data_IF_882348083921
#
_entry.id   IF_882348083921
#
_cell.length_a   1.000
_cell.length_b   1.000
_cell.length_c   1.000
_cell.angle_alpha   90.00
_cell.angle_beta   90.00
_cell.angle_gamma   90.00
#
_symmetry.space_group_name_H-M   'P 1'
#
loop_
_entity.id
_entity.type
_entity.pdbx_description
1 polymer ?
#
# COMPACT_ATOMS: atom_id res chain seq x y z
N UNK A 1 -19.69 -8.88 -36.41
CA UNK A 1 -19.50 -9.10 -35.58
C UNK A 1 -18.56 -7.73 -34.60
N UNK A 2 -19.18 -6.70 -33.56
CA UNK A 2 -19.07 -5.06 -33.21
C UNK A 2 -17.18 -5.58 -32.77
N UNK A 3 -16.72 -3.95 -33.26
CA UNK A 3 -15.10 -4.06 -32.61
C UNK A 3 -15.30 -4.28 -30.74
N UNK A 4 -16.04 -4.43 -30.21
CA UNK A 4 -15.85 -5.05 -28.74
C UNK A 4 -15.87 -6.16 -28.72
N UNK A 5 -16.65 -7.05 -29.78
CA UNK A 5 -16.83 -8.70 -29.59
C UNK A 5 -15.04 -8.71 -29.58
N UNK A 6 -14.81 -8.40 -30.90
CA UNK A 6 -13.08 -9.03 -31.36
C UNK A 6 -12.18 -8.69 -30.03
N UNK A 7 -12.25 -6.89 -30.08
CA UNK A 7 -11.11 -6.66 -28.87
C UNK A 7 -11.37 -7.91 -27.55
N UNK A 8 -12.64 -8.01 -27.09
CA UNK A 8 -12.94 -8.95 -25.68
C UNK A 8 -12.39 -10.35 -26.32
N UNK A 9 -12.31 -11.34 -27.57
CA UNK A 9 -11.86 -12.27 -27.86
C UNK A 9 -10.34 -12.15 -28.27
N UNK A 10 -9.88 -10.97 -28.41
CA UNK A 10 -8.21 -10.98 -28.35
C UNK A 10 -8.04 -10.99 -26.75
N UNK A 11 -8.36 -10.28 -26.21
CA UNK A 11 -7.81 -10.26 -24.78
C UNK A 11 -7.93 -11.70 -24.20
N UNK A 12 -9.03 -12.22 -24.23
CA UNK A 12 -9.49 -13.67 -23.55
C UNK A 12 -8.06 -14.71 -24.11
N UNK A 13 -7.64 -14.12 -25.44
CA UNK A 13 -6.93 -15.41 -26.23
C UNK A 13 -5.07 -14.63 -25.41
N UNK A 14 -5.55 -13.53 -25.48
CA UNK A 14 -4.11 -13.24 -24.81
C UNK A 14 -3.72 -13.65 -23.53
N UNK A 15 -5.00 -13.16 -22.71
CA UNK A 15 -4.26 -13.62 -21.02
C UNK A 15 -4.67 -15.21 -21.36
N UNK A 16 -5.11 -16.14 -21.51
CA UNK A 16 -5.40 -17.30 -21.33
C UNK A 16 -3.49 -18.27 -22.17
N UNK A 17 -3.16 -17.43 -23.02
CA UNK A 17 -1.58 -17.57 -23.23
C UNK A 17 -0.50 -16.78 -22.89
N UNK A 18 -0.65 -15.64 -21.79
CA UNK A 18 -0.34 -15.77 -21.02
C UNK A 18 0.22 -16.45 -19.57
N UNK A 19 -1.54 -16.89 -19.19
CA UNK A 19 -1.30 -17.95 -17.75
C UNK A 19 -0.76 -19.14 -18.43
N UNK A 20 -0.90 -19.54 -19.51
CA UNK A 20 0.02 -21.05 -19.67
C UNK A 20 1.88 -20.45 -20.17
N UNK A 21 2.34 -20.04 -19.28
CA UNK A 21 3.80 -20.26 -20.10
C UNK A 21 4.53 -20.78 -20.50
N UNK A 22 3.82 -21.89 -21.37
CA UNK A 22 4.95 -22.61 -22.13
C UNK A 22 3.95 -22.51 -24.12
N UNK A 23 3.40 -21.50 -24.16
CA UNK A 23 3.33 -21.32 -25.49
C UNK A 23 2.81 -20.30 -25.99
N UNK A 24 4.13 -19.11 -25.79
CA UNK A 24 4.65 -18.15 -26.65
C UNK A 24 4.29 -18.17 -28.48
N UNK A 25 4.44 -19.41 -29.01
CA UNK A 25 4.64 -19.70 -30.52
C UNK A 25 2.74 -18.78 -31.21
N UNK A 26 1.88 -18.97 -30.37
CA UNK A 26 0.48 -18.93 -31.13
C UNK A 26 0.36 -17.61 -30.64
N UNK A 27 1.07 -16.44 -30.44
CA UNK A 27 0.16 -15.12 -30.54
C UNK A 27 0.56 -14.82 -31.80
N UNK A 28 -0.11 -14.47 -32.65
CA UNK A 28 -0.05 -13.13 -34.13
C UNK A 28 0.22 -11.89 -33.85
N UNK A 29 1.61 -11.86 -33.10
CA UNK A 29 2.35 -10.39 -32.90
C UNK A 29 2.03 -9.30 -33.69
N UNK A 30 2.08 -9.93 -34.99
CA UNK A 30 1.72 -8.81 -36.22
C UNK A 30 0.68 -8.21 -36.50
N UNK A 31 -0.50 -8.66 -35.49
CA UNK A 31 -1.81 -8.05 -35.97
C UNK A 31 -1.91 -7.11 -34.91
N UNK A 32 -0.85 -6.93 -33.74
CA UNK A 32 -1.11 -6.20 -32.49
C UNK A 32 -0.86 -4.66 -32.97
N UNK A 33 -0.04 -4.14 -33.64
CA UNK A 33 0.52 -2.74 -34.17
C UNK A 33 -1.30 -2.20 -34.79
N UNK A 34 -1.70 -3.25 -35.76
CA UNK A 34 -3.31 -2.49 -36.43
C UNK A 34 -4.53 -2.45 -35.27
N UNK A 35 -4.45 -3.31 -34.53
CA UNK A 35 -5.30 -3.14 -33.27
C UNK A 35 -5.17 -2.16 -32.30
N UNK A 36 -3.57 -1.35 -31.90
CA UNK A 36 -3.64 -0.67 -31.33
C UNK A 36 -3.59 0.48 -32.19
N UNK A 37 -3.66 0.87 -33.48
CA UNK A 37 -4.06 1.67 -34.51
C UNK A 37 -5.35 2.35 -34.55
N UNK A 38 -6.08 1.23 -34.30
CA UNK A 38 -7.75 1.48 -34.62
C UNK A 38 -7.83 1.69 -32.84
N UNK A 39 -7.19 1.61 -32.35
CA UNK A 39 -7.91 2.26 -30.71
C UNK A 39 -7.44 3.74 -30.83
N UNK A 40 -6.06 4.20 -30.81
CA UNK A 40 -5.54 5.26 -31.08
C UNK A 40 -6.55 6.26 -31.78
N UNK A 41 -6.91 5.91 -32.67
CA UNK A 41 -7.60 6.51 -33.69
C UNK A 41 -9.16 6.96 -33.31
N UNK A 42 -9.92 6.18 -32.37
CA UNK A 42 -10.92 6.09 -31.93
C UNK A 42 -11.46 6.07 -30.67
N UNK A 43 -10.10 6.41 -29.78
CA UNK A 43 -10.60 7.17 -28.00
C UNK A 43 -9.22 8.16 -27.58
N UNK A 44 -8.59 8.64 -28.81
CA UNK A 44 -7.64 9.60 -28.46
C UNK A 44 -6.66 9.27 -27.40
N UNK A 45 -6.62 7.98 -27.12
CA UNK A 45 -5.46 6.75 -26.31
C UNK A 45 -4.62 6.95 -27.04
N UNK A 46 -2.89 7.63 -26.54
CA UNK A 46 -1.72 6.70 -27.62
C UNK A 46 -0.73 6.29 -25.89
N UNK A 47 -0.81 4.77 -26.58
CA UNK A 47 0.17 3.53 -25.91
C UNK A 47 1.44 4.30 -26.28
N UNK A 48 2.52 4.42 -24.56
CA UNK A 48 3.76 4.69 -25.03
C UNK A 48 4.65 3.67 -25.12
N UNK A 49 4.21 2.06 -24.92
CA UNK A 49 4.88 0.87 -25.73
C UNK A 49 4.33 -0.48 -25.44
N UNK A 50 4.54 -1.65 -26.24
CA UNK A 50 4.08 -2.67 -26.12
C UNK A 50 4.04 -3.14 -24.52
N UNK A 51 5.28 -3.05 -24.06
CA UNK A 51 5.78 -3.74 -22.88
C UNK A 51 4.48 -3.07 -21.50
N UNK A 52 4.16 -1.95 -21.64
CA UNK A 52 3.31 -1.29 -20.78
C UNK A 52 2.12 -2.47 -20.42
N UNK A 53 1.55 -2.42 -21.96
CA UNK A 53 0.61 -3.60 -22.16
C UNK A 53 0.65 -5.10 -21.42
N UNK A 54 1.82 -5.87 -21.77
CA UNK A 54 2.45 -6.93 -21.57
C UNK A 54 2.80 -7.10 -19.44
N UNK A 55 2.90 -5.64 -19.26
CA UNK A 55 3.38 -5.86 -17.35
C UNK A 55 2.44 -5.36 -16.98
N UNK A 56 1.33 -5.09 -17.36
CA UNK A 56 -0.27 -4.65 -16.72
C UNK A 56 -1.12 -4.63 -17.42
N UNK A 57 -1.69 -5.97 -17.70
CA UNK A 57 -3.36 -6.33 -18.44
C UNK A 57 -4.57 -5.81 -18.19
N UNK A 58 -4.15 -5.86 -16.64
CA UNK A 58 -5.57 -5.59 -15.79
C UNK A 58 -5.73 -4.21 -15.71
N UNK A 59 -5.18 -3.12 -15.48
CA UNK A 59 -4.67 -1.87 -15.55
C UNK A 59 -5.03 -1.56 -17.10
N UNK A 60 -4.97 -1.91 -18.24
CA UNK A 60 -5.60 -1.57 -19.66
C UNK A 60 -6.63 -2.13 -19.71
N UNK A 61 -7.50 -3.06 -19.15
CA UNK A 61 -8.35 -3.48 -19.40
C UNK A 61 -9.35 -3.03 -18.37
N UNK A 62 -8.84 -2.44 -17.37
CA UNK A 62 -10.37 -1.39 -16.79
C UNK A 62 -9.69 -0.25 -17.31
N UNK A 63 -9.10 0.43 -17.68
CA UNK A 63 -9.17 1.51 -18.86
C UNK A 63 -10.43 1.58 -19.92
N UNK A 64 -9.80 0.35 -20.45
CA UNK A 64 -10.48 -0.22 -21.82
C UNK A 64 -12.17 -0.45 -21.56
N UNK A 65 -12.54 -0.61 -20.53
CA UNK A 65 -13.78 -1.49 -20.60
C UNK A 65 -14.36 -1.01 -19.05
N UNK A 66 -13.58 0.01 -18.07
CA UNK A 66 -14.25 -0.10 -16.35
C UNK A 66 -14.13 1.33 -16.34
N UNK A 67 -15.11 2.03 -16.98
CA UNK A 67 -15.35 3.31 -16.65
C UNK A 67 -15.61 3.40 -14.86
N UNK A 68 -15.03 4.50 -14.44
CA UNK A 68 -15.19 5.96 -13.08
C UNK A 68 -15.49 4.32 -12.20
N UNK A 69 -16.56 3.69 -12.02
CA UNK A 69 -17.21 2.86 -11.21
C UNK A 69 -16.38 1.87 -10.84
N UNK A 70 -15.45 1.35 -11.66
CA UNK A 70 -14.79 -0.56 -11.16
C UNK A 70 -13.48 0.70 -9.96
N UNK A 71 -12.67 1.66 -10.74
CA UNK A 71 -11.58 2.53 -10.39
C UNK A 71 -12.30 2.78 -9.14
N UNK A 72 -13.47 3.58 -8.61
CA UNK A 72 -14.03 3.61 -7.27
C UNK A 72 -14.02 1.91 -6.24
N UNK A 73 -14.68 1.35 -6.82
CA UNK A 73 -14.68 -0.19 -5.93
C UNK A 73 -13.03 -0.72 -5.88
N UNK A 74 -12.14 -0.67 -6.54
CA UNK A 74 -10.63 -0.55 -6.31
C UNK A 74 -10.41 -0.04 -5.22
N UNK A 75 -10.00 1.04 -4.91
CA UNK A 75 -9.73 2.11 -4.05
C UNK A 75 -10.55 1.94 -2.94
N UNK A 76 -11.98 1.57 -2.89
CA UNK A 76 -12.89 1.48 -1.74
C UNK A 76 -12.06 -0.21 -0.69
N UNK A 77 -12.34 -0.89 -1.35
CA UNK A 77 -11.99 -2.05 -1.04
C UNK A 77 -10.33 -1.66 -0.69
N UNK A 78 -9.55 -0.89 -0.83
CA UNK A 78 -8.15 -0.96 -0.60
C UNK A 78 -8.37 0.08 0.25
N UNK A 79 -9.47 1.58 1.22
CA UNK A 79 -9.59 1.73 2.32
C UNK A 79 -10.16 0.88 3.41
N UNK A 80 -10.79 -0.34 3.03
CA UNK A 80 -11.20 -1.21 3.72
C UNK A 80 -10.32 -2.17 4.15
N UNK A 81 -9.26 -2.30 3.68
CA UNK A 81 -8.50 -3.67 3.76
C UNK A 81 -7.44 -2.42 5.09
N UNK A 82 -6.47 -1.58 4.27
CA UNK A 82 -5.94 -0.36 5.29
C UNK A 82 -6.71 -0.15 6.73
N UNK A 83 -7.94 -0.16 7.02
CA UNK A 83 -9.12 0.30 7.81
C UNK A 83 -8.75 -0.64 8.64
N UNK A 84 -8.62 -1.82 8.16
CA UNK A 84 -9.33 -3.22 9.51
C UNK A 84 -7.45 -3.69 10.03
N UNK A 85 -6.62 -2.92 8.78
CA UNK A 85 -4.98 -3.01 9.74
C UNK A 85 -4.97 -1.92 10.50
N UNK A 86 -5.78 -0.42 10.22
CA UNK A 86 -5.17 0.21 11.36
C UNK A 86 -6.51 0.12 13.00
N UNK A 87 -7.17 -0.92 12.39
CA UNK A 87 -8.21 -1.13 13.87
C UNK A 87 -7.50 -2.29 15.03
N UNK A 88 -6.82 -3.34 13.80
CA UNK A 88 -6.05 -3.92 14.38
C UNK A 88 -4.56 -2.89 15.61
N UNK A 89 -3.76 -2.41 14.63
CA UNK A 89 -2.80 -1.61 15.44
C UNK A 89 -3.04 -1.08 16.27
N UNK A 90 -3.89 -0.07 16.12
CA UNK A 90 -4.79 1.08 17.20
C UNK A 90 -4.70 0.01 18.62
N UNK A 91 -5.62 -1.45 18.20
CA UNK A 91 -5.83 -2.00 19.79
C UNK A 91 -4.84 -2.07 20.33
N UNK A 92 -3.88 -2.84 19.48
CA UNK A 92 -2.49 -3.59 20.04
C UNK A 92 -1.67 -2.55 20.79
N UNK A 93 -1.23 -1.38 20.02
CA UNK A 93 -1.06 -0.01 20.78
C UNK A 93 -1.32 0.25 22.10
N UNK A 94 -2.73 0.65 21.85
CA UNK A 94 -3.68 1.30 23.29
C UNK A 94 -3.26 -0.17 24.41
N UNK A 95 -3.56 -1.72 23.99
CA UNK A 95 -3.46 -2.54 24.72
C UNK A 95 -2.09 -2.41 25.76
N UNK A 96 -0.78 -2.31 25.20
CA UNK A 96 0.16 -2.03 25.28
C UNK A 96 0.62 -0.69 26.23
N UNK A 97 0.06 0.16 25.93
CA UNK A 97 0.19 1.91 26.67
C UNK A 97 -0.70 2.01 27.38
N UNK A 98 -1.62 1.32 27.65
CA UNK A 98 -2.74 1.39 28.97
C UNK A 98 -2.29 0.81 29.89
N UNK A 99 -1.31 -0.58 30.11
CA UNK A 99 -0.74 -1.48 30.82
C UNK A 99 0.61 -0.95 31.18
N UNK A 100 1.49 -0.30 30.31
CA UNK A 100 3.16 0.02 30.41
C UNK A 100 3.08 1.73 31.32
N UNK A 101 3.95 1.52 32.12
CA UNK A 101 4.35 2.32 32.47
C UNK A 101 6.27 2.91 32.17
N UNK A 102 6.75 3.79 32.61
CA UNK A 102 8.23 3.70 32.62
C UNK A 102 8.82 3.27 33.67
N UNK A 103 8.53 2.94 35.31
CA UNK A 103 8.72 2.29 35.91
C UNK A 103 8.73 0.47 36.16
N UNK A 104 7.75 0.04 34.72
CA UNK A 104 7.48 -1.20 34.72
C UNK A 104 8.36 -1.25 33.37
N UNK A 105 8.88 -0.81 32.21
CA UNK A 105 9.92 -0.95 32.34
C UNK A 105 11.46 -1.19 32.56
N UNK A 106 11.63 -0.47 33.00
CA UNK A 106 12.88 -0.25 33.92
C UNK A 106 13.20 -1.46 34.86
N UNK A 107 11.97 -1.92 35.34
CA UNK A 107 12.44 -3.39 36.46
C UNK A 107 12.03 -4.51 35.59
N UNK A 108 11.22 -4.39 34.45
CA UNK A 108 11.47 -5.66 33.62
C UNK A 108 13.05 -5.50 32.90
N UNK A 109 13.59 -4.52 32.57
CA UNK A 109 15.12 -4.11 31.99
C UNK A 109 15.63 -3.25 32.55
N UNK A 110 16.45 -3.21 33.30
CA UNK A 110 16.88 -1.41 33.70
C UNK A 110 18.16 -0.87 32.84
N UNK A 111 17.61 0.04 32.38
CA UNK A 111 18.71 0.50 31.14
C UNK A 111 18.63 2.24 31.01
N UNK A 112 18.73 2.60 29.79
CA UNK A 112 18.16 4.23 29.50
C UNK A 112 16.88 5.14 29.75
N UNK A 113 16.58 5.16 31.10
CA UNK A 113 15.16 5.57 31.13
C UNK A 113 14.73 6.89 29.81
N UNK A 114 15.98 7.55 29.60
CA UNK A 114 16.08 8.96 28.71
C UNK A 114 15.08 7.88 26.88
N UNK A 115 16.03 6.49 26.87
CA UNK A 115 15.27 5.98 25.63
C UNK A 115 13.69 5.16 25.62
N UNK A 116 13.75 5.00 26.61
CA UNK A 116 12.35 4.38 26.99
C UNK A 116 11.31 5.29 26.93
N UNK A 117 11.42 6.68 27.87
CA UNK A 117 10.52 7.85 27.35
C UNK A 117 10.54 8.17 25.74
N UNK A 118 11.52 8.15 25.33
CA UNK A 118 11.36 8.60 23.75
C UNK A 118 10.35 7.19 22.84
N UNK A 119 10.59 6.21 23.33
CA UNK A 119 10.30 4.95 22.50
C UNK A 119 8.50 5.10 22.85
N UNK A 120 8.06 5.32 24.29
CA UNK A 120 6.88 4.98 24.59
C UNK A 120 6.41 6.60 23.52
N UNK A 121 6.95 7.65 23.85
CA UNK A 121 6.48 9.29 23.20
C UNK A 121 5.95 8.78 21.67
N UNK A 122 6.81 7.87 20.78
CA UNK A 122 6.75 7.45 19.69
C UNK A 122 5.55 6.78 19.46
N UNK A 123 5.58 5.63 20.03
CA UNK A 123 4.16 4.81 20.20
C UNK A 123 2.86 5.51 20.47
N UNK A 124 3.32 6.48 21.57
CA UNK A 124 1.53 7.31 21.22
C UNK A 124 1.55 7.69 20.60
N UNK A 125 2.65 8.53 19.46
CA UNK A 125 2.46 9.60 17.97
C UNK A 125 2.26 8.74 17.64
N UNK A 126 2.21 7.54 17.15
CA UNK A 126 2.33 6.27 16.33
C UNK A 126 0.74 6.01 16.41
N UNK A 127 0.00 5.41 17.13
CA UNK A 127 -1.37 5.60 17.81
C UNK A 127 -2.41 6.69 17.51
N UNK A 128 -2.25 8.17 17.60
CA UNK A 128 -2.72 9.42 17.69
C UNK A 128 -2.68 8.76 16.22
N UNK A 129 -1.64 8.88 14.90
CA UNK A 129 -1.76 8.62 13.81
C UNK A 129 -2.48 7.80 12.73
N UNK A 130 -2.86 6.50 13.66
CA UNK A 130 -3.64 5.38 13.29
C UNK A 130 -4.80 5.67 13.96
N UNK A 131 -5.15 6.30 14.84
CA UNK A 131 -6.40 5.99 14.94
C UNK A 131 -7.11 7.85 14.08
N UNK A 132 -6.37 8.66 14.08
CA UNK A 132 -6.82 9.61 12.70
C UNK A 132 -6.82 8.89 11.23
N UNK A 133 -6.10 7.73 11.15
CA UNK A 133 -6.24 7.72 9.65
C UNK A 133 -7.29 6.52 9.95
N UNK A 134 -7.46 5.52 10.50
CA UNK A 134 -8.75 4.75 10.48
C UNK A 134 -10.13 5.55 10.70
N UNK A 135 -10.59 6.70 11.50
CA UNK A 135 -11.29 7.73 11.01
C UNK A 135 -11.45 8.50 10.07
N UNK A 136 -10.22 8.51 9.52
CA UNK A 136 -10.47 9.16 8.14
C UNK A 136 -10.93 7.72 7.21
N UNK A 137 -10.43 6.71 7.16
CA UNK A 137 -11.03 5.61 6.49
C UNK A 137 -12.69 5.60 6.80
N UNK A 138 -13.25 5.48 8.02
CA UNK A 138 -14.59 4.93 8.17
C UNK A 138 -15.75 5.98 7.91
N UNK A 139 -14.89 7.20 7.65
CA UNK A 139 -15.63 8.60 6.98
C UNK A 139 -15.96 8.35 5.46
N UNK A 140 -14.72 8.28 5.02
CA UNK A 140 -14.74 8.52 3.48
C UNK A 140 -15.52 7.22 3.18
N UNK A 141 -15.22 5.51 3.15
CA UNK A 141 -16.02 4.84 3.20
C UNK A 141 -17.59 4.59 3.20
N UNK A 142 -17.90 5.55 4.22
CA UNK A 142 -19.42 5.75 4.37
C UNK A 142 -19.67 7.19 3.96
N UNK A 143 -19.09 7.73 3.25
CA UNK A 143 -19.53 8.55 2.42
C UNK A 143 -20.22 8.26 0.54
N UNK A 144 -21.46 9.14 0.46
CA UNK A 144 -22.15 8.99 -0.23
C UNK A 144 -22.02 10.53 -1.65
N UNK A 145 -21.62 10.46 -2.43
CA UNK A 145 -20.56 9.63 -3.52
C UNK A 145 -19.52 9.21 -3.04
N UNK A 146 -19.09 8.17 -3.08
CA UNK A 146 -17.32 7.92 -2.17
C UNK A 146 -16.78 8.63 -3.74
N UNK A 147 -16.24 9.59 -2.92
CA UNK A 147 -14.74 10.37 -3.47
C UNK A 147 -13.62 9.64 -3.39
N UNK A 148 -13.08 9.22 -5.03
CA UNK A 148 -11.75 8.54 -5.65
C UNK A 148 -10.81 9.21 -4.81
N UNK A 149 -10.56 10.65 -5.41
CA UNK A 149 -9.58 11.42 -5.05
C UNK A 149 -9.80 11.71 -3.78
N UNK A 150 -10.66 11.90 -2.32
CA UNK A 150 -9.94 11.95 -1.17
C UNK A 150 -9.74 10.59 -0.62
N UNK A 151 -10.31 9.74 -1.25
CA UNK A 151 -10.17 8.07 -0.76
C UNK A 151 -8.19 7.69 -1.05
N UNK A 152 -7.73 8.48 -1.91
CA UNK A 152 -6.21 8.02 -2.43
C UNK A 152 -5.19 9.63 -1.46
N UNK A 153 -5.95 10.52 -1.55
CA UNK A 153 -5.55 11.22 -0.80
C UNK A 153 -5.25 11.17 1.10
N UNK A 154 -6.13 10.01 0.96
CA UNK A 154 -6.31 9.33 2.93
C UNK A 154 -5.09 8.20 3.16
N UNK A 155 -5.34 7.47 1.87
CA UNK A 155 -4.47 6.78 2.06
C UNK A 155 -2.59 6.90 1.26
N UNK A 156 -2.57 7.93 1.13
CA UNK A 156 -1.35 8.65 0.65
C UNK A 156 -0.71 9.66 2.15
N UNK A 157 -1.57 10.08 2.95
CA UNK A 157 -1.23 10.48 4.10
C UNK A 157 -1.34 8.92 5.57
N UNK A 158 -1.85 7.77 5.19
CA UNK A 158 -1.36 6.97 6.08
C UNK A 158 -0.30 6.51 5.60
N UNK A 159 0.12 6.45 4.21
CA UNK A 159 1.33 5.65 4.28
C UNK A 159 2.79 6.59 4.48
N UNK A 160 2.88 7.38 4.76
CA UNK A 160 3.48 9.08 5.14
C UNK A 160 3.41 8.93 6.88
N UNK A 161 2.54 8.87 7.29
CA UNK A 161 2.46 9.06 9.06
C UNK A 161 2.29 8.18 9.69
N UNK A 162 1.85 7.23 9.47
CA UNK A 162 1.89 5.70 9.82
C UNK A 162 3.30 4.67 9.19
N UNK A 163 2.97 4.67 7.97
CA UNK A 163 4.11 3.55 7.70
C UNK A 163 5.46 3.82 7.61
N UNK A 164 5.39 5.12 6.70
CA UNK A 164 7.09 5.35 6.87
C UNK A 164 7.65 5.64 8.16
N UNK A 165 6.47 6.49 9.30
CA UNK A 165 6.99 6.77 10.66
C UNK A 165 7.20 5.30 11.55
N UNK A 166 6.67 4.55 10.83
CA UNK A 166 7.29 3.18 11.84
C UNK A 166 8.35 2.23 11.40
N UNK A 167 8.69 2.75 10.05
CA UNK A 167 9.92 2.29 9.33
C UNK A 167 11.24 2.98 9.56
N UNK A 168 11.14 4.40 9.58
CA UNK A 168 12.41 5.61 9.67
C UNK A 168 11.63 6.06 10.84
N UNK A 169 11.79 6.55 12.00
CA UNK A 169 11.43 7.54 12.63
C UNK A 169 12.19 8.89 12.91
N UNK A 170 11.56 9.93 13.16
CA UNK A 170 12.48 11.13 13.14
C UNK A 170 13.80 11.77 14.16
N UNK A 171 13.51 10.57 15.40
CA UNK A 171 14.35 10.71 16.28
C UNK A 171 15.31 9.70 15.95
N UNK A 172 15.32 8.37 15.26
CA UNK A 172 16.27 7.55 15.11
C UNK A 172 16.02 6.74 15.72
N UNK A 173 14.79 6.23 16.96
CA UNK A 173 15.15 5.71 17.94
C UNK A 173 14.77 4.24 17.67
N UNK A 174 14.68 3.91 16.65
CA UNK A 174 15.03 2.62 15.76
C UNK A 174 15.44 2.68 14.39
N UNK A 175 15.49 1.59 13.66
CA UNK A 175 15.80 1.55 12.27
C UNK A 175 15.62 0.85 11.49
N UNK A 176 15.26 0.95 10.08
CA UNK A 176 15.00 -0.53 9.04
C UNK A 176 16.44 -0.72 8.88
N UNK A 177 16.70 -2.37 8.96
CA UNK A 177 18.01 -2.51 8.13
C UNK A 177 17.44 -3.50 7.00
N UNK A 178 17.92 -2.98 6.15
CA UNK A 178 17.27 -3.06 4.85
C UNK A 178 17.77 -4.27 4.35
N UNK A 179 18.53 -5.04 4.81
CA UNK A 179 19.08 -6.63 4.41
C UNK A 179 18.27 -8.02 4.63
N UNK A 180 17.36 -7.29 5.82
CA UNK A 180 16.36 -8.00 6.28
C UNK A 180 15.39 -8.71 4.97
N UNK A 181 15.30 -8.08 4.30
CA UNK A 181 14.37 -8.46 2.82
C UNK A 181 14.79 -9.81 2.52
N UNK A 182 16.34 -10.24 2.58
CA UNK A 182 16.70 -11.22 1.86
C UNK A 182 16.64 -12.79 3.38
N UNK A 183 16.87 -12.33 4.29
CA UNK A 183 16.75 -13.31 5.91
C UNK A 183 15.24 -13.66 6.00
N UNK A 184 14.30 -13.39 5.47
CA UNK A 184 12.66 -13.18 6.13
C UNK A 184 12.58 -13.00 7.59
N UNK A 185 13.63 -12.14 8.04
CA UNK A 185 13.68 -11.68 9.56
C UNK A 185 13.19 -10.32 9.79
N UNK A 186 12.53 -9.90 10.97
CA UNK A 186 12.46 -8.31 11.73
C UNK A 186 13.20 -7.53 10.90
N UNK A 187 12.95 -6.67 10.21
CA UNK A 187 13.99 -5.43 9.89
C UNK A 187 13.97 -4.49 10.44
N UNK A 188 13.19 -4.18 11.75
CA UNK A 188 12.77 -3.13 12.45
C UNK A 188 14.49 -3.58 13.70
N UNK A 189 15.71 -2.80 14.24
CA UNK A 189 16.17 -2.80 15.30
C UNK A 189 16.46 -1.51 15.99
N UNK A 190 16.36 -1.94 17.38
CA UNK A 190 16.65 -0.95 18.09
C UNK A 190 18.19 -0.47 18.19
N UNK A 191 17.88 0.38 18.49
CA UNK A 191 19.85 1.12 18.77
C UNK A 191 19.92 1.46 19.91
N UNK A 192 19.55 0.92 21.18
CA UNK A 192 19.97 0.44 22.25
C UNK A 192 19.07 -1.37 22.89
N UNK A 193 19.13 -1.39 23.54
CA UNK A 193 18.75 -2.79 24.21
C UNK A 193 17.59 -2.90 24.81
N UNK A 194 16.51 -3.26 25.18
CA UNK A 194 15.09 -2.69 25.16
C UNK A 194 14.63 -4.00 25.90
N UNK A 195 13.74 -3.75 26.81
CA UNK A 195 12.34 -4.92 27.45
C UNK A 195 12.06 -5.73 26.36
N UNK A 196 12.10 -7.18 26.88
CA UNK A 196 11.09 -7.48 25.56
C UNK A 196 9.61 -7.62 25.36
N UNK A 197 8.97 -6.84 25.88
CA UNK A 197 7.99 -6.29 25.85
C UNK A 197 7.92 -5.01 25.09
N UNK A 198 8.98 -4.20 24.81
CA UNK A 198 8.86 -3.41 23.93
C UNK A 198 9.05 -4.21 22.70
N UNK A 199 10.44 -4.92 22.50
CA UNK A 199 10.76 -5.64 21.53
C UNK A 199 9.60 -6.72 20.75
N UNK A 200 8.30 -6.95 21.97
CA UNK A 200 7.50 -7.83 21.45
C UNK A 200 6.29 -6.69 20.35
N UNK A 201 5.60 -5.99 20.99
CA UNK A 201 5.28 -4.96 20.22
C UNK A 201 6.01 -4.59 18.82
N UNK A 202 7.03 -4.17 18.26
CA UNK A 202 7.81 -3.79 17.40
C UNK A 202 7.23 -5.15 16.26
N UNK A 203 7.99 -6.42 17.21
CA UNK A 203 7.56 -7.56 16.13
C UNK A 203 6.26 -8.09 15.80
N UNK A 204 5.43 -7.50 16.14
CA UNK A 204 4.11 -8.29 16.58
C UNK A 204 3.17 -7.50 15.41
N UNK A 205 3.89 -5.60 15.23
CA UNK A 205 3.39 -4.58 14.19
C UNK A 205 3.98 -4.85 13.05
N UNK A 206 5.25 -5.09 12.54
CA UNK A 206 5.99 -5.44 11.73
C UNK A 206 5.39 -6.04 10.36
N UNK A 207 4.98 -6.89 10.23
CA UNK A 207 4.14 -7.79 9.19
C UNK A 207 3.12 -7.08 8.71
N UNK A 208 2.20 -6.63 9.70
CA UNK A 208 1.22 -6.00 8.93
C UNK A 208 1.59 -4.58 8.19
N UNK A 209 2.83 -3.95 9.29
CA UNK A 209 3.31 -2.92 8.16
C UNK A 209 3.78 -2.85 7.31
N UNK A 210 4.13 -3.72 6.85
CA UNK A 210 5.15 -4.38 5.81
C UNK A 210 4.31 -4.84 4.90
N UNK A 211 3.52 -5.68 4.60
CA UNK A 211 2.24 -5.76 4.09
C UNK A 211 1.03 -4.49 3.42
N UNK A 212 1.21 -3.79 4.04
CA UNK A 212 0.62 -2.65 4.18
C UNK A 212 1.32 -1.44 3.25
N UNK A 213 2.67 -1.34 3.82
CA UNK A 213 3.39 -0.56 2.69
C UNK A 213 3.74 -0.86 1.02
N UNK A 214 3.74 -2.44 0.94
CA UNK A 214 3.65 -3.09 -0.34
C UNK A 214 2.06 -2.81 -0.93
N UNK A 215 1.41 -2.78 0.20
CA UNK A 215 -0.08 -2.66 -1.28
C UNK A 215 -0.41 -1.24 -1.53
N UNK A 216 0.57 0.25 -0.91
CA UNK A 216 0.32 1.18 -0.61
C UNK A 216 1.76 2.22 -1.39
N UNK A 217 2.69 0.94 -1.92
CA UNK A 217 3.98 1.86 -2.90
C UNK A 217 3.32 2.61 -3.70
N UNK A 218 2.02 2.35 -4.89
CA UNK A 218 1.43 2.92 -5.75
C UNK A 218 1.48 4.49 -5.52
N UNK A 219 0.40 4.36 -4.34
CA UNK A 219 0.15 5.51 -3.39
C UNK A 219 1.51 6.92 -3.65
N UNK A 220 2.90 6.35 -3.68
CA UNK A 220 3.65 6.98 -3.27
C UNK A 220 4.56 7.51 -4.53
N UNK A 221 4.47 6.82 -5.38
CA UNK A 221 5.10 7.28 -6.82
C UNK A 221 3.82 7.87 -7.94
N UNK A 222 2.78 6.93 -7.63
CA UNK A 222 1.81 7.60 -8.83
C UNK A 222 1.10 8.92 -8.76
N UNK A 223 0.70 9.34 -7.46
CA UNK A 223 -0.11 9.98 -6.87
C UNK A 223 0.42 11.03 -6.91
N UNK A 224 1.82 10.80 -6.29
CA UNK A 224 2.92 12.28 -6.06
C UNK A 224 3.00 12.43 -7.37
N UNK A 225 3.13 12.44 -8.53
CA UNK A 225 3.41 12.48 -9.55
C UNK A 225 1.98 12.79 -10.90
N UNK A 226 0.95 12.81 -10.00
CA UNK A 226 -0.51 13.67 -10.24
C UNK A 226 -0.68 14.66 -9.62
N UNK A 227 -0.47 14.45 -8.82
CA UNK A 227 -0.09 15.88 -7.50
C UNK A 227 0.77 17.16 -8.47
N UNK A 228 1.37 16.76 -9.06
CA UNK A 228 2.98 17.26 -9.12
C UNK A 228 2.72 18.39 -10.40
N UNK A 229 1.78 17.10 -11.60
CA UNK A 229 1.30 17.63 -13.07
C UNK A 229 -0.17 18.45 -12.55
N UNK A 230 -0.69 18.39 -11.44
CA UNK A 230 -2.19 18.96 -11.22
C UNK A 230 -1.84 20.37 -11.18
N UNK A 231 -0.47 21.27 -10.53
CA UNK A 231 -0.78 22.58 -10.02
C UNK A 231 -0.19 23.06 -11.72
#
# INVERSE_FOLDING_TARGET
MTFLTYLKQFYDKIYLTIKDASSYENLDIAILPDVFGSMENKRGFKLRSLLEFIVQPQQFFSLIFGGAKMGNTIVKNQVEEVKNFLEKTVSELEQFLNETTLSRLEREFPGDAEYYKVILSHFRKLLVHCEEGLDACKVIINSEPFSKGAAEKILYRIYHQCIEEFFSPKNDVWYEDSRSAYTGKNSIKMRKEVPDSISAVLKGLEGDFQRIREELEYYETDYRTKMIQSK
#
